data_IF_312164837018
#
_entry.id   IF_312164837018
#
_cell.length_a   1.000
_cell.length_b   1.000
_cell.length_c   1.000
_cell.angle_alpha   90.00
_cell.angle_beta   90.00
_cell.angle_gamma   90.00
#
_symmetry.space_group_name_H-M   'P 1'
#
loop_
_entity.id
_entity.type
_entity.pdbx_description
1 polymer ?
#
# COMPACT_ATOMS: atom_id res chain seq x y z
N UNK A 1 10.94 25.01 -26.25
CA UNK A 1 11.16 24.94 -24.88
C UNK A 1 10.82 23.73 -23.77
N UNK A 2 11.56 22.60 -23.68
CA UNK A 2 10.87 21.34 -23.13
C UNK A 2 11.48 21.43 -21.71
N UNK A 3 9.97 22.17 -20.99
CA UNK A 3 9.64 21.85 -19.76
C UNK A 3 10.15 20.00 -19.11
N UNK A 4 11.20 20.88 -17.88
CA UNK A 4 11.68 19.32 -17.65
C UNK A 4 10.52 19.09 -16.52
N UNK A 5 9.86 18.15 -16.88
CA UNK A 5 9.21 17.15 -16.19
C UNK A 5 9.57 16.90 -14.29
N UNK A 6 9.48 17.35 -13.33
CA UNK A 6 10.06 17.36 -12.35
C UNK A 6 9.22 16.08 -12.28
N UNK A 7 10.12 14.88 -11.93
CA UNK A 7 10.24 13.86 -11.30
C UNK A 7 9.37 13.72 -10.01
N UNK A 8 7.92 12.81 -10.37
CA UNK A 8 7.49 12.82 -9.29
C UNK A 8 8.35 12.37 -7.62
N UNK A 9 8.39 13.21 -6.30
CA UNK A 9 9.08 12.60 -5.52
C UNK A 9 8.84 10.87 -5.23
N UNK A 10 7.82 10.91 -5.34
CA UNK A 10 6.58 9.54 -4.77
C UNK A 10 6.87 8.56 -5.65
N UNK A 11 6.54 8.91 -6.81
CA UNK A 11 7.01 7.19 -7.51
C UNK A 11 8.16 6.78 -7.49
N UNK A 12 7.47 5.46 -7.86
CA UNK A 12 8.26 4.19 -7.16
C UNK A 12 8.61 3.40 -8.32
N UNK A 13 7.62 2.95 -8.80
CA UNK A 13 7.78 2.10 -10.05
C UNK A 13 6.55 2.01 -11.25
N UNK A 14 6.99 1.90 -12.46
CA UNK A 14 5.62 2.00 -13.42
C UNK A 14 5.30 0.22 -14.02
N UNK A 15 4.77 0.14 -14.66
CA UNK A 15 4.81 -1.03 -15.89
C UNK A 15 3.54 -0.10 -16.89
N UNK A 16 3.55 -1.31 -18.06
CA UNK A 16 2.69 -0.86 -19.00
C UNK A 16 1.47 -0.18 -18.57
N UNK A 17 0.50 -0.85 -17.86
CA UNK A 17 -0.41 -0.62 -16.89
C UNK A 17 -0.85 0.32 -15.87
N UNK A 18 0.27 0.51 -15.15
CA UNK A 18 -0.05 0.70 -13.63
C UNK A 18 1.16 1.56 -13.07
N UNK A 19 0.53 2.96 -12.07
CA UNK A 19 2.00 3.45 -11.43
C UNK A 19 2.07 2.96 -10.36
N UNK A 20 2.80 2.91 -9.13
CA UNK A 20 3.21 2.80 -8.00
C UNK A 20 3.70 3.99 -7.53
N UNK A 21 3.56 4.64 -6.56
CA UNK A 21 3.59 5.68 -5.74
C UNK A 21 3.70 5.70 -4.45
N UNK A 22 4.38 6.11 -3.61
CA UNK A 22 4.17 6.57 -2.46
C UNK A 22 2.79 7.01 -2.21
N UNK A 23 1.84 7.09 -1.11
CA UNK A 23 0.85 7.62 -0.70
C UNK A 23 1.36 9.35 0.18
N UNK A 24 1.41 10.02 -1.08
CA UNK A 24 2.01 11.59 -0.79
C UNK A 24 1.82 12.13 0.72
N UNK A 25 0.29 12.05 1.33
CA UNK A 25 0.32 12.43 2.26
C UNK A 25 0.04 11.61 3.81
N UNK A 26 1.06 10.42 3.34
CA UNK A 26 1.01 9.51 3.81
C UNK A 26 2.65 9.90 5.15
N UNK A 27 2.84 9.42 6.91
CA UNK A 27 3.94 9.91 7.44
C UNK A 27 4.04 8.36 7.75
N UNK A 28 3.26 7.31 6.90
CA UNK A 28 3.68 5.51 7.41
C UNK A 28 4.55 5.37 5.94
N UNK A 29 5.86 4.98 6.43
CA UNK A 29 6.55 4.28 5.63
C UNK A 29 6.03 3.30 4.90
N UNK A 30 6.52 3.31 3.34
CA UNK A 30 5.78 2.04 2.13
C UNK A 30 4.35 2.14 2.26
N UNK A 31 3.72 3.29 2.37
CA UNK A 31 2.03 2.98 2.26
C UNK A 31 2.05 3.31 0.78
N UNK A 32 1.99 2.32 -0.16
CA UNK A 32 1.66 2.43 -1.75
C UNK A 32 0.22 2.70 -2.00
N UNK A 33 0.39 3.45 -3.06
CA UNK A 33 -1.33 3.51 -3.75
C UNK A 33 -0.55 3.27 -5.38
N UNK A 34 -1.44 1.89 -6.02
CA UNK A 34 -0.72 1.81 -7.08
C UNK A 34 -2.29 2.02 -8.41
N UNK A 35 -2.08 2.68 -8.99
CA UNK A 35 -3.33 3.78 -9.87
C UNK A 35 -2.81 3.15 -11.49
N UNK A 36 -3.94 2.65 -11.68
CA UNK A 36 -4.14 2.62 -13.22
C UNK A 36 -3.22 4.22 -14.01
N UNK A 37 -3.00 3.71 -14.95
CA UNK A 37 -2.41 4.95 -16.11
C UNK A 37 -3.51 5.47 -16.87
N UNK A 38 -4.22 4.82 -17.35
CA UNK A 38 -5.57 4.79 -17.85
C UNK A 38 -6.69 5.48 -17.11
N UNK A 39 -7.68 6.72 -17.50
CA UNK A 39 -8.67 7.04 -16.46
C UNK A 39 -9.44 5.70 -16.51
N UNK A 40 -9.82 5.00 -15.96
CA UNK A 40 -10.98 3.78 -15.96
C UNK A 40 -11.45 3.82 -13.95
N UNK A 41 -12.58 3.60 -13.92
CA UNK A 41 -13.41 4.05 -12.58
C UNK A 41 -13.62 2.42 -12.03
N UNK A 42 -13.77 1.74 -13.00
CA UNK A 42 -13.65 0.11 -12.36
C UNK A 42 -12.67 -1.05 -13.21
N UNK A 43 -12.55 -2.12 -12.36
CA UNK A 43 -11.70 -2.72 -13.42
C UNK A 43 -12.05 -3.81 -14.57
N UNK A 44 -13.31 -3.55 -14.40
CA UNK A 44 -14.43 -4.12 -16.25
C UNK A 44 -14.15 -3.32 -16.86
N UNK A 45 -13.20 -1.94 -16.81
CA UNK A 45 -13.28 -0.83 -17.84
C UNK A 45 -12.09 -1.24 -18.61
N UNK A 46 -10.67 -1.89 -17.78
CA UNK A 46 -9.40 -1.87 -18.06
C UNK A 46 -9.35 -3.24 -19.62
N UNK A 47 -8.67 -2.84 -20.29
CA UNK A 47 -8.09 -3.83 -20.96
C UNK A 47 -7.45 -5.18 -20.21
N UNK A 48 -7.20 -6.15 -21.52
CA UNK A 48 -6.94 -7.68 -20.43
C UNK A 48 -5.23 -7.39 -20.12
N UNK A 49 -4.71 -6.33 -20.86
CA UNK A 49 -2.60 -6.24 -20.74
C UNK A 49 -3.08 -5.38 -18.93
N UNK A 50 -3.39 -4.31 -18.54
CA UNK A 50 -3.22 -3.83 -16.86
C UNK A 50 -4.47 -4.84 -16.41
N UNK A 51 -5.15 -5.15 -16.64
CA UNK A 51 -5.63 -6.88 -15.61
C UNK A 51 -5.12 -8.02 -15.50
N UNK A 52 -4.12 -8.40 -16.24
CA UNK A 52 -3.13 -9.09 -16.17
C UNK A 52 -2.06 -9.16 -15.36
N UNK A 53 -1.50 -7.54 -15.56
CA UNK A 53 -0.20 -6.93 -14.59
C UNK A 53 -0.44 -7.03 -13.18
N UNK A 54 -1.95 -6.53 -13.01
CA UNK A 54 -2.46 -6.09 -11.22
C UNK A 54 -1.59 -7.47 -10.22
N UNK A 55 -2.24 -9.08 -10.70
CA UNK A 55 -1.78 -10.32 -9.64
C UNK A 55 -0.56 -9.77 -9.59
N UNK A 56 0.17 -10.03 -10.21
CA UNK A 56 1.73 -10.28 -9.97
C UNK A 56 2.36 -8.48 -9.07
N UNK A 57 1.99 -7.87 -9.37
CA UNK A 57 1.80 -6.46 -9.50
C UNK A 57 1.71 -6.21 -7.64
N UNK A 58 0.46 -6.71 -7.72
CA UNK A 58 0.11 -6.91 -6.04
C UNK A 58 0.92 -7.60 -4.93
N UNK A 59 1.50 -8.87 -5.34
CA UNK A 59 2.53 -9.88 -5.09
C UNK A 59 3.74 -9.17 -4.71
N UNK A 60 3.72 -8.28 -6.20
CA UNK A 60 5.58 -8.00 -5.56
C UNK A 60 5.73 -7.11 -4.37
N UNK A 61 4.11 -5.88 -4.79
CA UNK A 61 4.59 -5.11 -3.73
C UNK A 61 4.44 -5.30 -2.22
N UNK A 62 3.54 -6.35 -2.12
CA UNK A 62 3.69 -7.07 -0.65
C UNK A 62 4.72 -7.73 -0.56
N UNK A 63 5.61 -8.16 -1.36
CA UNK A 63 6.79 -9.12 -0.83
C UNK A 63 7.85 -7.74 -0.75
N UNK A 64 7.93 -7.08 -1.06
CA UNK A 64 9.21 -6.04 -0.99
C UNK A 64 8.98 -5.53 0.10
N UNK A 65 6.76 -4.74 0.69
CA UNK A 65 7.19 -3.95 1.85
C UNK A 65 7.50 -5.41 3.09
N UNK A 66 7.22 -6.14 2.85
CA UNK A 66 7.69 -7.70 3.99
C UNK A 66 9.31 -7.92 3.97
N UNK A 67 10.06 -7.60 2.60
CA UNK A 67 11.08 -7.93 2.96
C UNK A 67 12.22 -7.10 2.90
N UNK A 68 12.35 -6.11 2.85
CA UNK A 68 12.29 -5.12 2.87
C UNK A 68 12.68 -3.29 4.03
N UNK A 69 10.96 -2.91 4.16
CA UNK A 69 10.65 -2.62 5.12
C UNK A 69 10.56 -3.34 6.74
N UNK A 70 10.31 -4.87 6.71
CA UNK A 70 9.26 -5.71 7.89
C UNK A 70 8.68 -5.75 8.12
N UNK A 71 7.49 -5.16 7.12
CA UNK A 71 6.21 -5.34 7.02
C UNK A 71 5.73 -6.84 7.45
N UNK A 72 4.93 -6.77 8.56
CA UNK A 72 4.26 -8.07 9.57
C UNK A 72 3.37 -8.37 9.01
N UNK A 73 2.27 -6.94 8.16
CA UNK A 73 1.49 -7.55 7.20
C UNK A 73 1.05 -6.61 5.82
N UNK A 74 0.46 -6.65 5.03
CA UNK A 74 0.31 -5.81 3.98
C UNK A 74 -1.39 -6.17 3.69
N UNK A 75 -2.05 -4.75 3.97
CA UNK A 75 -3.44 -4.90 3.71
C UNK A 75 -3.71 -4.06 2.15
N UNK A 76 -4.41 -4.30 1.52
CA UNK A 76 -4.58 -4.18 -0.05
C UNK A 76 -6.56 -4.12 -0.05
N UNK A 77 -6.79 -2.82 -0.48
CA UNK A 77 -8.07 -2.58 -0.98
C UNK A 77 -7.85 -1.50 -1.76
N UNK A 78 -9.47 -1.08 -2.33
CA UNK A 78 -9.73 -0.14 -3.20
C UNK A 78 -10.80 0.48 -2.29
N UNK A 79 -10.91 2.05 -1.68
CA UNK A 79 -11.82 2.74 -1.05
C UNK A 79 -12.20 3.77 -1.89
N UNK A 80 -11.69 4.08 -3.12
CA UNK A 80 -11.70 5.69 -3.82
C UNK A 80 -12.91 5.18 -4.85
N UNK A 81 -14.04 6.40 -4.37
CA UNK A 81 -15.09 6.92 -4.48
C UNK A 81 -15.47 7.85 -5.12
N UNK A 82 -14.22 8.85 -4.76
CA UNK A 82 -14.51 10.26 -4.84
C UNK A 82 -13.94 10.21 -6.34
N UNK A 83 -14.66 11.10 -6.90
CA UNK A 83 -14.60 11.57 -8.38
C UNK A 83 -13.95 12.03 -9.43
N UNK A 84 -13.32 12.25 -10.22
CA UNK A 84 -12.43 12.36 -11.05
C UNK A 84 -10.98 11.46 -10.92
N UNK A 85 -10.48 10.34 -9.75
CA UNK A 85 -9.85 9.68 -9.87
C UNK A 85 -9.76 8.35 -10.87
N UNK A 86 -8.43 8.04 -11.32
CA UNK A 86 -8.74 6.47 -12.01
C UNK A 86 -8.58 5.34 -10.87
N UNK A 87 -9.11 4.17 -10.98
CA UNK A 87 -8.96 3.14 -9.90
C UNK A 87 -7.66 3.12 -9.46
N UNK A 88 -7.81 2.91 -8.32
CA UNK A 88 -6.46 2.70 -7.89
C UNK A 88 -6.42 1.75 -6.47
N UNK A 89 -5.72 1.38 -5.97
CA UNK A 89 -5.46 0.48 -5.17
C UNK A 89 -4.62 0.80 -3.64
N UNK A 90 -5.04 0.80 -2.32
CA UNK A 90 -3.76 1.51 -1.26
C UNK A 90 -3.34 0.05 -1.03
N UNK A 91 -2.13 -0.07 -0.91
CA UNK A 91 -1.00 -1.29 0.02
C UNK A 91 -0.72 -0.96 0.91
N UNK A 92 -0.96 -1.19 1.81
CA UNK A 92 -0.65 -0.48 3.57
C UNK A 92 -0.18 -1.60 4.30
N UNK A 93 1.52 -0.84 4.48
CA UNK A 93 2.26 -1.89 5.55
C UNK A 93 1.67 -1.99 6.86
N UNK A 94 1.48 -2.59 7.62
CA UNK A 94 1.26 -2.81 9.18
C UNK A 94 2.37 -3.43 9.66
N UNK A 95 3.24 -2.80 10.51
CA UNK A 95 4.54 -3.21 11.35
C UNK A 95 4.36 -3.39 12.66
N UNK A 96 4.58 -4.16 13.64
CA UNK A 96 4.19 -4.69 14.79
C UNK A 96 4.25 -3.24 15.65
N UNK A 97 5.43 -1.96 15.71
CA UNK A 97 4.89 -0.60 16.39
C UNK A 97 3.60 -0.08 15.49
N UNK A 98 3.02 -0.18 14.64
CA UNK A 98 2.27 0.54 14.69
C UNK A 98 0.51 -0.39 15.16
N UNK A 99 1.34 -1.34 15.09
CA UNK A 99 -0.18 -2.41 16.29
C UNK A 99 0.12 -1.91 17.58
N UNK A 100 1.70 -1.73 18.15
CA UNK A 100 1.70 -1.53 19.67
C UNK A 100 0.89 -0.06 19.76
N UNK A 101 1.35 0.97 18.99
CA UNK A 101 0.58 2.68 18.96
C UNK A 101 -0.58 2.16 19.19
N UNK A 102 -1.54 1.43 17.94
CA UNK A 102 -3.16 1.07 17.86
C UNK A 102 -3.51 0.82 19.73
N UNK A 103 -2.78 -0.40 20.27
CA UNK A 103 -2.87 -0.38 21.77
C UNK A 103 -2.47 0.44 22.24
N UNK A 104 -1.89 1.43 22.70
CA UNK A 104 -1.25 2.30 23.12
C UNK A 104 -2.11 3.61 23.76
N UNK A 105 -2.81 4.22 22.33
CA UNK A 105 -3.83 5.09 21.98
C UNK A 105 -5.23 4.46 23.13
N UNK A 106 -5.36 5.27 23.68
CA UNK A 106 -6.41 5.10 24.74
C UNK A 106 -8.20 5.76 24.05
N UNK A 107 -7.46 6.84 23.36
CA UNK A 107 -9.20 7.01 22.11
C UNK A 107 -9.55 5.34 21.28
N UNK A 108 -8.80 4.83 20.93
CA UNK A 108 -9.36 3.85 20.01
C UNK A 108 -9.61 2.42 20.75
N UNK A 109 -9.81 2.24 22.44
CA UNK A 109 -9.79 1.59 22.96
C UNK A 109 -11.54 1.22 22.32
N UNK A 110 -12.67 2.59 22.79
CA UNK A 110 -14.11 2.47 22.37
C UNK A 110 -14.05 1.39 21.18
N UNK A 111 -13.17 1.46 20.35
CA UNK A 111 -13.46 -0.08 19.09
C UNK A 111 -13.89 -1.23 19.63
N UNK A 112 -13.36 -1.62 21.48
CA UNK A 112 -13.42 -2.55 21.80
C UNK A 112 -15.24 -2.87 22.37
N UNK A 113 -15.79 -1.54 22.06
CA UNK A 113 -17.18 -2.06 22.54
C UNK A 113 -18.16 -2.25 21.14
N UNK A 114 -17.57 -2.15 20.31
CA UNK A 114 -18.26 -2.94 18.93
C UNK A 114 -18.16 -3.98 18.48
N UNK A 115 -17.07 -4.66 19.08
CA UNK A 115 -16.80 -6.54 19.10
C UNK A 115 -17.78 -7.27 19.71
N UNK A 116 -18.88 -8.43 19.39
CA UNK A 116 -19.29 -8.80 19.99
C UNK A 116 -19.12 -10.65 20.44
N UNK A 117 -18.97 -11.28 21.48
CA UNK A 117 -18.52 -12.44 21.63
C UNK A 117 -16.81 -12.44 22.06
N UNK A 118 -16.57 -13.71 22.43
CA UNK A 118 -14.97 -14.19 22.93
C UNK A 118 -14.16 -14.37 21.71
N UNK A 119 -14.59 -14.36 21.00
CA UNK A 119 -13.68 -14.53 19.45
C UNK A 119 -12.84 -13.60 18.70
N UNK A 120 -12.71 -12.55 18.82
CA UNK A 120 -11.81 -11.53 18.50
C UNK A 120 -11.12 -10.47 19.49
N UNK A 121 -10.56 -11.36 20.15
CA UNK A 121 -9.71 -10.64 21.32
C UNK A 121 -8.30 -9.98 21.03
N UNK A 122 -8.61 -10.18 19.60
CA UNK A 122 -7.02 -8.68 18.77
C UNK A 122 -7.80 -7.92 18.16
N UNK A 123 -7.30 -7.20 17.20
CA UNK A 123 -7.35 -5.78 16.48
C UNK A 123 -7.77 -6.37 14.69
N UNK A 124 -8.43 -6.25 14.11
CA UNK A 124 -8.91 -6.38 13.10
C UNK A 124 -8.15 -6.00 11.71
N UNK A 125 -8.30 -6.10 10.95
CA UNK A 125 -7.67 -5.10 9.76
C UNK A 125 -8.22 -3.93 9.04
N UNK A 126 -9.70 -3.45 9.47
CA UNK A 126 -10.30 -2.53 9.49
C UNK A 126 -9.74 -1.37 10.39
N UNK A 127 -9.97 -2.08 11.90
CA UNK A 127 -9.32 -0.90 12.74
C UNK A 127 -8.12 -0.35 12.89
N UNK A 128 -6.78 -1.41 12.20
CA UNK A 128 -5.29 -0.66 12.09
C UNK A 128 -5.43 -0.04 10.72
N UNK A 129 -6.66 -0.04 9.51
CA UNK A 129 -6.96 0.83 8.45
C UNK A 129 -6.86 2.01 8.78
N UNK A 130 -7.99 2.08 9.63
CA UNK A 130 -8.82 3.21 10.32
C UNK A 130 -7.62 3.94 11.10
N UNK A 131 -6.36 3.38 11.82
CA UNK A 131 -5.96 3.84 12.62
C UNK A 131 -4.88 4.43 11.81
N UNK A 132 -4.22 4.14 10.86
CA UNK A 132 -3.04 4.51 9.92
C UNK A 132 -3.66 5.36 8.88
N UNK A 133 -5.07 5.92 9.03
CA UNK A 133 -5.21 6.68 7.99
C UNK A 133 -5.61 7.91 8.96
N UNK A 134 -6.33 8.12 10.40
CA UNK A 134 -6.58 8.74 10.94
C UNK A 134 -4.79 9.45 12.02
N UNK A 135 -4.05 8.43 11.88
CA UNK A 135 -2.74 8.98 12.87
C UNK A 135 -1.42 9.27 11.61
N UNK A 136 -1.38 8.56 10.41
CA UNK A 136 -0.64 8.55 9.67
C UNK A 136 -0.80 9.50 8.85
N UNK A 137 -1.92 9.71 7.98
CA UNK A 137 -2.39 10.24 6.92
C UNK A 137 -3.21 11.67 7.15
N UNK A 138 -4.11 11.95 8.13
CA UNK A 138 -4.43 13.21 8.61
C UNK A 138 -4.11 13.68 9.74
N UNK A 139 -3.43 13.75 10.76
CA UNK A 139 -3.10 13.96 11.71
C UNK A 139 -2.06 14.61 11.47
N UNK A 140 -1.98 16.18 11.74
CA UNK A 140 -0.71 17.15 11.16
C UNK A 140 0.25 16.84 12.28
N UNK A 141 0.47 16.03 13.36
CA UNK A 141 1.42 15.61 13.84
C UNK A 141 1.45 13.98 14.26
N UNK A 142 1.96 13.22 13.12
CA UNK A 142 1.51 11.80 13.15
C UNK A 142 2.97 11.15 14.44
N UNK A 143 2.30 10.41 14.93
CA UNK A 143 3.20 8.98 15.87
C UNK A 143 4.54 9.17 14.99
N UNK A 144 5.43 8.82 15.82
CA UNK A 144 7.09 8.82 15.51
C UNK A 144 7.02 7.06 14.93
N UNK A 145 7.98 7.28 13.52
CA UNK A 145 7.82 6.30 13.05
C UNK A 145 9.07 5.48 13.50
N UNK A 146 9.35 4.30 13.43
CA UNK A 146 10.16 3.48 13.73
C UNK A 146 11.22 2.53 12.29
N UNK A 147 12.03 2.61 12.15
CA UNK A 147 12.58 2.28 11.07
C UNK A 147 13.03 3.89 9.94
N UNK A 148 12.72 3.32 8.81
CA UNK A 148 13.28 3.84 7.60
C UNK A 148 11.79 5.34 7.53
N UNK A 149 12.50 6.23 7.57
CA UNK A 149 11.51 7.09 7.12
C UNK A 149 11.14 7.32 5.48
N UNK A 150 10.08 7.93 5.49
CA UNK A 150 9.01 7.78 3.69
C UNK A 150 10.28 8.11 2.81
N UNK A 151 11.05 8.79 2.64
CA UNK A 151 12.03 8.86 1.84
C UNK A 151 13.18 7.50 1.65
N UNK A 152 13.39 7.39 2.73
CA UNK A 152 14.56 6.15 2.81
C UNK A 152 13.87 5.18 2.16
N UNK A 153 12.51 4.82 2.61
CA UNK A 153 11.23 3.51 2.26
C UNK A 153 11.13 3.89 0.38
N UNK A 154 10.87 4.77 0.24
CA UNK A 154 10.61 4.82 -1.04
C UNK A 154 12.08 4.60 -1.85
N UNK A 155 13.55 5.32 -1.74
CA UNK A 155 14.70 4.75 -2.49
C UNK A 155 14.85 3.42 -2.38
N UNK A 156 14.70 2.42 -0.95
CA UNK A 156 14.72 1.23 -1.25
C UNK A 156 13.43 0.57 -1.98
N UNK A 157 12.42 1.18 -2.30
CA UNK A 157 11.59 0.46 -2.79
C UNK A 157 11.74 0.46 -4.67
N UNK A 158 12.51 1.77 -4.76
CA UNK A 158 12.73 1.83 -6.17
C UNK A 158 13.78 1.53 -6.60
N UNK A 159 14.81 0.71 -5.44
CA UNK A 159 16.21 0.05 -6.14
C UNK A 159 15.49 -1.69 -6.45
N UNK A 160 14.55 -1.92 -5.78
CA UNK A 160 13.68 -3.37 -5.62
C UNK A 160 12.66 -3.95 -7.05
N UNK A 161 11.94 -2.37 -7.15
CA UNK A 161 10.68 -2.81 -8.05
C UNK A 161 10.73 -2.41 -9.39
N UNK A 162 12.31 -1.37 -9.45
CA UNK A 162 12.41 -1.04 -10.85
C UNK A 162 13.24 -2.12 -11.92
N UNK A 163 13.96 -3.16 -11.14
CA UNK A 163 14.58 -4.12 -11.72
C UNK A 163 13.95 -5.55 -12.32
N UNK A 164 12.43 -5.01 -12.14
CA UNK A 164 11.24 -6.11 -12.72
C UNK A 164 11.12 -5.77 -13.38
N UNK A 165 11.08 -5.72 -14.84
CA UNK A 165 11.05 -5.50 -16.53
C UNK A 165 9.84 -6.13 -16.38
N UNK A 166 8.53 -5.77 -17.27
CA UNK A 166 7.62 -6.32 -17.31
C UNK A 166 7.36 -7.98 -17.95
N UNK A 167 8.91 -8.82 -18.67
CA UNK A 167 8.54 -9.99 -18.44
C UNK A 167 8.73 -11.04 -17.58
N UNK A 168 9.18 -10.15 -16.71
CA UNK A 168 9.11 -11.08 -15.32
C UNK A 168 8.45 -11.33 -14.23
N UNK A 169 7.35 -10.94 -14.19
CA UNK A 169 6.29 -10.85 -13.44
C UNK A 169 5.55 -12.20 -13.50
N UNK A 170 5.87 -12.64 -14.62
CA UNK A 170 5.03 -14.19 -14.75
C UNK A 170 6.05 -15.35 -14.26
N UNK A 171 7.06 -14.76 -13.81
CA UNK A 171 8.27 -15.92 -13.38
C UNK A 171 7.88 -16.13 -11.81
N UNK A 172 7.44 -15.07 -10.90
CA UNK A 172 7.38 -15.27 -9.68
C UNK A 172 5.95 -15.92 -9.08
N UNK A 173 5.38 -16.23 -9.87
CA UNK A 173 3.77 -17.21 -9.43
C UNK A 173 5.23 -18.71 -8.94
N UNK A 174 4.67 -19.25 -8.12
CA UNK A 174 5.45 -20.43 -7.22
C UNK A 174 4.26 -21.35 -8.00
N UNK A 175 4.24 -22.06 -9.46
CA UNK A 175 3.20 -23.19 -9.31
C UNK A 175 2.66 -24.15 -8.60
N UNK A 176 3.54 -24.25 -7.35
CA UNK A 176 3.53 -25.65 -6.70
C UNK A 176 2.82 -24.77 -4.59
N UNK A 177 1.57 -24.62 -4.92
CA UNK A 177 0.68 -24.43 -3.71
C UNK A 177 -0.72 -25.07 -4.22
N UNK A 178 -1.00 -26.44 -4.52
CA UNK A 178 -2.44 -26.78 -4.16
C UNK A 178 -1.98 -28.10 -3.88
N UNK A 179 -2.14 -27.98 -2.29
CA UNK A 179 -2.57 -28.88 -1.22
C UNK A 179 -3.99 -29.11 -1.31
#
# INVERSE_FOLDING_TARGET
>A
MGGCLKSDPYLIAETGGWLVSHRANSALPGYLVISAKYFATDLSELSTGPLRELGPLLALAQAELKQRLNARRVYIGRYGHLPGNTIHFHVIPIYDWVEELFWQDSRYRVLENFAEGEGERGTDGAELTLYVWREFCERSDPPPTIGPTVHQAIQLLREHMNSVSSVDLSYQVRPDKIE
#
